data_IF_471980667181
#
_entry.id   IF_471980667181
#
_cell.length_a   1.000
_cell.length_b   1.000
_cell.length_c   1.000
_cell.angle_alpha   90.00
_cell.angle_beta   90.00
_cell.angle_gamma   90.00
#
_symmetry.space_group_name_H-M   'P 1'
#
loop_
_entity.id
_entity.type
_entity.pdbx_description
1 polymer ?
#
# COMPACT_ATOMS: atom_id res chain seq x y z
N UNK A 1 1.13 9.55 20.60
CA UNK A 1 1.32 8.94 19.03
C UNK A 1 0.59 7.36 18.92
N UNK A 2 -0.30 7.28 19.47
CA UNK A 2 -1.41 6.29 19.64
C UNK A 2 -2.63 6.71 18.40
N UNK A 3 -2.77 6.96 17.66
CA UNK A 3 -3.53 7.16 16.06
C UNK A 3 -2.92 7.36 15.21
N UNK A 4 -3.75 5.95 14.36
CA UNK A 4 -2.74 5.79 12.97
C UNK A 4 -3.02 7.10 11.90
N UNK A 5 -2.03 7.37 11.12
CA UNK A 5 -2.37 8.47 10.13
C UNK A 5 -2.29 8.28 8.94
N UNK A 6 -2.27 9.15 8.38
CA UNK A 6 -2.08 9.13 7.09
C UNK A 6 -2.08 10.35 5.97
N UNK A 7 -1.04 10.68 5.04
CA UNK A 7 -1.22 11.80 4.23
C UNK A 7 -2.20 11.82 3.47
N UNK A 8 -2.31 10.37 2.29
CA UNK A 8 -3.53 10.01 1.53
C UNK A 8 -3.77 8.55 1.67
N UNK A 9 -5.25 8.36 2.18
CA UNK A 9 -5.64 7.36 2.20
C UNK A 9 -7.01 6.79 1.94
N UNK A 10 -6.60 5.80 1.00
CA UNK A 10 -7.37 5.40 0.03
C UNK A 10 -8.14 4.26 0.53
N UNK A 11 -9.44 3.70 0.45
CA UNK A 11 -10.16 2.43 0.87
C UNK A 11 -11.18 2.08 0.15
N UNK A 12 -10.93 0.72 0.16
CA UNK A 12 -12.59 -0.46 -0.70
C UNK A 12 -12.88 -0.82 0.65
N UNK A 13 -13.86 -0.51 1.36
CA UNK A 13 -14.38 -1.52 2.37
C UNK A 13 -15.67 -2.49 1.76
N UNK A 14 -15.48 -3.56 1.46
CA UNK A 14 -16.41 -4.48 1.16
C UNK A 14 -17.86 -4.39 2.24
N UNK A 15 -17.31 -3.71 3.31
CA UNK A 15 -18.53 -4.22 4.40
C UNK A 15 -19.86 -3.33 4.05
N UNK A 16 -19.21 -1.94 3.46
CA UNK A 16 -19.97 -0.81 3.04
C UNK A 16 -21.08 -1.37 1.84
N UNK A 17 -20.84 -2.01 1.02
CA UNK A 17 -20.54 -2.30 0.08
C UNK A 17 -22.30 -3.08 -0.29
N UNK A 18 -22.80 -2.68 -1.40
CA UNK A 18 -24.13 -3.32 -1.19
C UNK A 18 -24.23 -4.61 -2.25
N UNK A 19 -25.30 -5.69 -2.06
CA UNK A 19 -24.89 -7.26 -2.12
C UNK A 19 -24.50 -7.70 -3.60
N UNK A 20 -24.78 -6.80 -4.57
CA UNK A 20 -24.42 -7.16 -6.32
C UNK A 20 -23.65 -5.86 -6.50
N UNK A 21 -23.00 -4.71 -5.74
CA UNK A 21 -22.39 -3.44 -6.33
C UNK A 21 -20.91 -4.30 -6.39
N UNK A 22 -20.42 -3.97 -7.98
CA UNK A 22 -19.29 -3.74 -7.67
C UNK A 22 -17.88 -2.94 -6.90
N UNK A 23 -17.18 -3.64 -6.51
CA UNK A 23 -16.30 -2.79 -5.75
C UNK A 23 -14.74 -2.71 -6.13
N UNK A 24 -14.89 -2.07 -7.28
CA UNK A 24 -13.47 -2.07 -8.09
C UNK A 24 -13.77 -0.56 -7.95
N UNK A 25 -12.08 -0.28 -7.40
CA UNK A 25 -12.39 1.48 -7.41
C UNK A 25 -10.71 1.84 -8.53
N UNK A 26 -11.06 2.09 -9.58
CA UNK A 26 -10.46 2.36 -10.65
C UNK A 26 -10.20 3.79 -11.23
N UNK A 27 -9.04 3.92 -12.24
CA UNK A 27 -8.87 5.33 -12.91
C UNK A 27 -7.86 6.60 -12.06
N UNK A 28 -7.28 6.03 -10.66
CA UNK A 28 -7.36 6.66 -9.51
C UNK A 28 -5.58 7.06 -9.96
N UNK A 29 -5.45 8.88 -9.92
CA UNK A 29 -4.08 8.96 -9.92
C UNK A 29 -3.68 9.78 -8.95
N UNK A 30 -2.56 9.61 -8.43
CA UNK A 30 -2.00 10.60 -6.84
C UNK A 30 -0.79 10.98 -7.88
N UNK A 31 -0.33 12.01 -8.33
CA UNK A 31 0.60 12.46 -8.99
C UNK A 31 1.13 13.98 -8.32
N UNK A 32 2.37 13.72 -8.51
CA UNK A 32 2.98 15.50 -8.09
C UNK A 32 2.87 15.81 -6.54
N UNK A 33 2.06 15.05 -5.48
CA UNK A 33 2.40 15.54 -4.31
C UNK A 33 3.30 15.79 -3.62
N UNK A 34 3.26 16.78 -2.46
CA UNK A 34 4.18 16.65 -1.32
C UNK A 34 3.72 16.12 -0.26
N UNK A 35 3.73 14.93 0.79
CA UNK A 35 3.39 14.49 2.20
C UNK A 35 4.74 14.70 2.55
N UNK A 36 3.93 15.20 4.07
CA UNK A 36 5.35 15.46 5.00
C UNK A 36 4.89 15.05 6.29
N UNK A 37 5.76 14.89 7.00
CA UNK A 37 5.29 15.08 8.62
C UNK A 37 3.84 14.62 9.10
N UNK A 38 4.10 12.74 8.86
CA UNK A 38 3.11 12.24 9.01
C UNK A 38 3.41 11.31 10.05
N UNK A 39 2.89 12.01 11.22
CA UNK A 39 3.47 11.14 12.95
C UNK A 39 2.08 9.91 13.08
N UNK A 40 2.60 9.11 13.35
CA UNK A 40 2.11 7.77 13.69
C UNK A 40 2.71 6.92 14.91
N UNK A 41 1.77 5.51 15.21
CA UNK A 41 2.26 4.92 15.91
C UNK A 41 2.93 4.00 15.04
N UNK A 42 4.50 3.80 15.96
CA UNK A 42 5.21 2.65 15.78
C UNK A 42 4.96 1.41 15.97
N UNK A 43 4.27 1.27 15.51
CA UNK A 43 3.42 -0.68 15.37
C UNK A 43 3.65 -1.30 13.91
N UNK A 44 4.31 -2.52 13.60
CA UNK A 44 4.54 -2.99 12.69
C UNK A 44 3.30 -3.59 12.38
N UNK A 45 2.23 -3.75 12.92
CA UNK A 45 0.83 -4.41 12.85
C UNK A 45 0.02 -3.28 12.22
N UNK A 46 0.56 -2.36 12.33
CA UNK A 46 -0.55 -1.16 12.14
C UNK A 46 -0.20 -0.37 10.42
N UNK A 47 -1.13 -1.14 9.13
CA UNK A 47 -0.59 -1.34 7.64
C UNK A 47 -1.73 0.22 7.57
N UNK A 48 -2.07 0.98 8.80
CA UNK A 48 -2.72 2.23 8.23
C UNK A 48 -2.04 3.37 8.24
N UNK A 49 -0.87 3.26 8.82
CA UNK A 49 0.38 4.29 9.20
C UNK A 49 0.60 4.91 7.93
N UNK A 50 0.94 5.80 7.38
CA UNK A 50 1.76 6.17 5.92
C UNK A 50 1.60 7.48 5.17
N UNK A 51 3.01 7.33 4.28
CA UNK A 51 2.44 8.46 3.06
C UNK A 51 1.66 8.42 2.90
N UNK A 52 1.01 7.46 1.56
CA UNK A 52 0.20 7.01 0.83
C UNK A 52 -0.34 5.41 0.84
N UNK A 53 -1.71 5.46 1.43
CA UNK A 53 -2.15 4.20 1.90
C UNK A 53 -3.15 3.60 1.01
N UNK A 54 -3.30 2.32 0.23
CA UNK A 54 -4.51 2.00 -0.57
C UNK A 54 -4.63 0.46 -0.02
N UNK A 55 -5.97 0.33 0.66
CA UNK A 55 -6.29 -1.12 1.60
C UNK A 55 -7.68 -1.01 0.85
N UNK A 56 -7.72 -2.45 1.06
CA UNK A 56 -9.31 -3.00 0.47
C UNK A 56 -9.05 -3.77 2.17
N UNK A 57 -10.28 -3.55 2.47
CA UNK A 57 -11.28 -4.36 3.78
C UNK A 57 -12.27 -4.86 3.90
N UNK A 58 -12.75 -5.43 4.74
CA UNK A 58 -13.93 -5.83 5.18
C UNK A 58 -13.48 -7.28 5.78
N UNK A 59 -14.91 -7.77 6.48
CA UNK A 59 -15.28 -8.88 7.24
C UNK A 59 -14.87 -10.32 6.85
N UNK A 60 -15.89 -10.19 5.72
CA UNK A 60 -16.42 -10.96 4.66
C UNK A 60 -15.58 -10.83 3.31
N UNK A 61 -15.28 -12.25 2.69
CA UNK A 61 -14.80 -12.21 1.53
C UNK A 61 -15.89 -11.70 0.49
N UNK A 62 -15.46 -10.11 -0.36
CA UNK A 62 -16.26 -9.82 -1.44
C UNK A 62 -15.74 -9.89 -2.66
N UNK A 63 -16.10 -11.05 -3.59
CA UNK A 63 -15.49 -11.29 -5.17
C UNK A 63 -15.57 -9.68 -5.65
N UNK A 64 -14.53 -9.30 -6.51
CA UNK A 64 -14.22 -8.00 -7.36
C UNK A 64 -14.36 -6.90 -6.51
N UNK A 65 -13.59 -7.13 -4.88
CA UNK A 65 -13.42 -6.19 -4.21
C UNK A 65 -11.92 -5.52 -4.56
N UNK A 66 -11.58 -4.72 -4.96
CA UNK A 66 -9.92 -4.06 -5.13
C UNK A 66 -9.80 -3.06 -5.87
N UNK A 67 -8.75 -2.70 -6.15
CA UNK A 67 -8.39 -1.39 -6.76
C UNK A 67 -7.52 -2.15 -8.25
N UNK A 68 -8.01 -0.97 -9.19
CA UNK A 68 -8.02 -1.30 -10.51
C UNK A 68 -7.15 -0.22 -11.22
N UNK A 69 -6.17 -0.07 -12.29
CA UNK A 69 -5.88 1.43 -12.94
C UNK A 69 -5.41 2.36 -11.58
N UNK A 70 -4.65 2.01 -10.73
CA UNK A 70 -4.23 3.07 -9.84
C UNK A 70 -2.75 3.47 -10.24
N UNK A 71 -2.29 4.87 -10.15
CA UNK A 71 -1.19 5.36 -10.33
C UNK A 71 -0.63 5.94 -9.57
N UNK A 72 0.59 5.99 -8.93
CA UNK A 72 1.01 6.67 -7.85
C UNK A 72 2.72 7.02 -8.38
N UNK A 73 2.76 8.65 -8.69
CA UNK A 73 3.91 9.04 -9.99
C UNK A 73 4.38 10.01 -9.18
N UNK A 74 5.81 10.33 -8.92
CA UNK A 74 6.45 11.92 -8.92
C UNK A 74 5.98 12.41 -7.54
N UNK A 75 5.67 11.98 -6.42
CA UNK A 75 5.29 12.36 -5.15
C UNK A 75 6.78 12.42 -4.85
N UNK A 76 6.66 13.35 -3.10
CA UNK A 76 7.68 13.26 -2.69
C UNK A 76 7.21 13.08 -1.27
N UNK A 77 7.74 11.97 -0.75
CA UNK A 77 7.13 11.76 0.78
C UNK A 77 8.34 11.66 1.94
N UNK A 78 8.34 12.45 2.75
CA UNK A 78 8.73 12.96 3.63
C UNK A 78 8.82 12.54 5.10
N UNK A 79 9.84 11.62 6.14
CA UNK A 79 9.42 11.98 7.56
C UNK A 79 7.95 11.53 8.05
N UNK A 80 7.85 10.45 7.22
CA UNK A 80 6.73 9.36 7.97
C UNK A 80 6.99 8.46 8.87
N UNK A 81 6.28 8.03 9.96
CA UNK A 81 6.70 7.41 10.99
C UNK A 81 6.59 6.04 10.44
N UNK A 82 6.04 5.54 10.14
CA UNK A 82 6.24 4.57 9.64
C UNK A 82 6.01 3.93 7.68
N UNK A 83 5.28 3.62 7.22
CA UNK A 83 5.46 3.01 5.78
C UNK A 83 5.15 4.20 4.62
N UNK A 84 6.27 4.49 3.96
CA UNK A 84 6.16 5.56 2.51
C UNK A 84 4.59 5.39 1.69
N UNK A 85 4.51 3.83 0.84
CA UNK A 85 3.41 3.78 0.39
C UNK A 85 3.33 2.45 0.41
N UNK A 86 2.16 1.78 0.45
CA UNK A 86 1.34 0.46 0.93
C UNK A 86 0.02 0.19 -0.06
N UNK A 87 0.17 -0.37 0.02
CA UNK A 87 -1.18 -1.50 -0.33
C UNK A 87 -1.32 -2.98 0.03
N UNK A 88 -2.46 -3.22 0.79
CA UNK A 88 -2.98 -4.48 0.92
C UNK A 88 -4.41 -4.98 1.13
N UNK A 89 -4.23 -5.92 1.05
CA UNK A 89 -6.12 -6.16 1.03
C UNK A 89 -6.17 -7.14 2.50
N UNK A 90 -6.94 -6.36 3.42
CA UNK A 90 -7.09 -7.27 4.42
C UNK A 90 -8.49 -7.38 5.00
N UNK A 91 -9.12 -8.58 3.71
CA UNK A 91 -10.10 -9.17 3.90
C UNK A 91 -9.88 -10.13 4.11
N UNK A 92 -10.40 -10.65 6.13
CA UNK A 92 -10.62 -11.96 6.43
C UNK A 92 -9.53 -12.03 7.07
N UNK A 93 -8.82 -11.36 8.14
CA UNK A 93 -7.51 -11.80 8.77
C UNK A 93 -6.79 -13.02 9.25
N UNK A 94 -5.93 -13.60 8.56
CA UNK A 94 -5.74 -14.90 8.89
C UNK A 94 -5.86 -16.09 7.76
N UNK A 95 -6.31 -15.68 6.74
CA UNK A 95 -6.48 -16.74 5.89
C UNK A 95 -6.75 -16.15 4.53
N UNK A 96 -5.86 -15.51 4.00
CA UNK A 96 -5.50 -14.65 3.05
C UNK A 96 -4.78 -15.73 1.73
N UNK A 97 -4.64 -17.23 1.71
CA UNK A 97 -4.49 -17.68 0.39
C UNK A 97 -5.51 -18.11 -0.15
N UNK A 98 -6.68 -18.36 0.74
CA UNK A 98 -8.20 -18.56 -0.18
C UNK A 98 -8.64 -17.58 -0.45
N UNK A 99 -8.69 -16.27 -0.18
CA UNK A 99 -9.52 -14.90 -0.57
C UNK A 99 -9.22 -14.36 -1.96
N UNK A 100 -7.57 -14.34 -2.49
CA UNK A 100 -6.87 -13.54 -3.75
C UNK A 100 -7.50 -13.95 -4.89
N UNK A 101 -6.66 -15.26 -5.21
CA UNK A 101 -7.31 -15.80 -6.80
C UNK A 101 -8.32 -16.10 -6.66
N UNK A 102 -9.33 -16.71 -6.22
CA UNK A 102 -10.38 -17.38 -6.25
C UNK A 102 -11.80 -16.63 -6.53
N UNK A 103 -11.59 -15.60 -5.48
CA UNK A 103 -12.24 -14.31 -5.55
C UNK A 103 -11.66 -12.93 -6.45
N UNK A 104 -10.40 -13.12 -7.12
CA UNK A 104 -10.41 -12.02 -7.69
C UNK A 104 -10.03 -10.65 -6.87
N UNK A 105 -9.97 -10.63 -6.25
CA UNK A 105 -9.33 -9.68 -4.87
C UNK A 105 -8.34 -9.17 -5.13
N UNK A 106 -7.28 -9.56 -6.35
CA UNK A 106 -5.57 -8.76 -6.73
C UNK A 106 -6.03 -7.34 -6.86
N UNK A 107 -4.99 -6.66 -6.20
CA UNK A 107 -5.04 -5.23 -6.82
C UNK A 107 -4.10 -5.35 -8.49
N UNK A 108 -4.86 -4.81 -9.49
CA UNK A 108 -4.60 -4.95 -10.62
C UNK A 108 -3.88 -3.44 -11.67
N UNK A 109 -2.77 -3.79 -12.38
CA UNK A 109 -2.44 -2.62 -13.24
C UNK A 109 -1.85 -1.31 -11.79
N UNK A 110 -1.46 -1.86 -10.98
CA UNK A 110 -0.61 -1.04 -10.60
C UNK A 110 0.92 -0.43 -10.86
N UNK A 111 0.87 1.05 -10.99
CA UNK A 111 1.81 1.65 -10.96
C UNK A 111 2.35 2.66 -9.97
N UNK A 112 3.80 2.55 -9.54
CA UNK A 112 4.28 2.76 -8.46
C UNK A 112 6.05 3.92 -9.12
N UNK A 113 6.33 5.00 -9.15
CA UNK A 113 6.76 5.42 -10.47
C UNK A 113 7.17 6.87 -10.43
N UNK A 114 8.53 6.59 -9.97
CA UNK A 114 8.98 8.09 -10.09
C UNK A 114 9.17 9.03 -8.59
N UNK A 115 8.81 8.55 -7.44
CA UNK A 115 8.63 8.80 -6.19
C UNK A 115 9.76 8.88 -5.94
N UNK A 116 9.89 10.12 -5.09
CA UNK A 116 11.73 10.26 -3.94
C UNK A 116 10.84 10.39 -2.45
N UNK A 117 11.18 8.99 -1.25
CA UNK A 117 10.91 8.86 0.05
C UNK A 117 12.17 9.35 0.55
N UNK A 118 11.78 9.89 1.64
CA UNK A 118 13.10 10.75 2.66
C UNK A 118 12.93 10.29 3.88
N UNK A 119 13.17 9.79 4.82
CA UNK A 119 13.25 9.79 6.45
C UNK A 119 11.83 8.64 6.63
N UNK A 120 12.31 7.59 6.12
CA UNK A 120 10.77 6.89 6.19
C UNK A 120 10.89 5.88 7.64
N UNK A 121 10.18 5.50 8.79
CA UNK A 121 9.78 5.50 9.61
C UNK A 121 10.26 3.27 9.45
N UNK A 122 9.55 2.88 9.21
CA UNK A 122 9.83 1.43 8.22
C UNK A 122 9.73 1.33 7.24
N UNK A 123 9.29 0.84 6.24
CA UNK A 123 9.17 0.15 4.61
C UNK A 123 8.83 1.39 3.41
N UNK A 124 9.72 1.64 2.36
CA UNK A 124 9.86 2.58 1.38
C UNK A 124 8.09 2.23 0.84
N UNK A 125 8.29 1.08 -0.09
CA UNK A 125 6.82 0.64 -0.69
C UNK A 125 6.59 -0.73 -0.08
N UNK A 126 5.42 -1.18 0.43
CA UNK A 126 5.21 -2.33 0.89
C UNK A 126 3.83 -2.77 -0.10
N UNK A 127 4.23 -3.08 -1.46
CA UNK A 127 2.80 -3.75 -2.48
C UNK A 127 2.54 -4.82 -1.90
N UNK A 128 1.40 -5.08 -1.43
CA UNK A 128 0.59 -6.73 -1.16
C UNK A 128 0.08 -7.15 -2.38
N UNK A 129 -0.29 -8.45 -2.51
CA UNK A 129 -1.36 -9.03 -3.18
C UNK A 129 -1.93 -8.23 -4.30
N UNK A 130 -1.06 -7.83 -5.14
CA UNK A 130 -1.23 -7.37 -6.39
C UNK A 130 -1.02 -7.98 -7.78
N UNK A 131 -1.58 -7.91 -8.88
CA UNK A 131 -1.42 -8.53 -10.10
C UNK A 131 -0.88 -7.74 -10.95
N UNK A 132 0.44 -7.68 -12.11
CA UNK A 132 0.24 -7.57 -13.22
C UNK A 132 0.77 -5.62 -12.67
N UNK A 133 2.07 -5.58 -11.43
CA UNK A 133 2.15 -4.28 -11.04
C UNK A 133 3.47 -4.30 -11.17
N UNK A 134 3.37 -2.87 -11.42
CA UNK A 134 5.19 -1.91 -12.46
C UNK A 134 5.50 -0.62 -11.16
N UNK A 135 6.41 -0.91 -10.46
CA UNK A 135 7.38 -0.20 -9.25
C UNK A 135 8.63 -0.20 -9.92
N UNK A 136 8.76 1.02 -10.31
CA UNK A 136 9.43 2.14 -11.06
C UNK A 136 10.41 3.38 -11.08
N UNK A 137 11.74 3.27 -11.00
CA UNK A 137 12.21 4.88 -10.78
C UNK A 137 11.80 5.44 -9.46
N UNK A 138 11.68 4.85 -8.64
CA UNK A 138 11.74 4.77 -7.49
C UNK A 138 12.98 5.46 -6.59
N UNK A 139 13.37 6.27 -5.59
CA UNK A 139 14.31 6.82 -5.17
C UNK A 139 13.82 6.23 -3.63
N UNK A 140 14.23 5.81 -2.50
CA UNK A 140 14.09 5.89 -1.14
C UNK A 140 15.36 5.65 -0.24
N UNK A 141 15.54 6.94 0.28
CA UNK A 141 16.70 7.74 0.72
C UNK A 141 16.67 7.88 2.17
N UNK A 142 16.81 6.55 3.10
CA UNK A 142 16.56 6.40 4.51
C UNK A 142 15.04 5.46 4.79
N UNK A 143 15.06 4.54 5.08
CA UNK A 143 14.04 3.48 5.60
C UNK A 143 14.55 2.93 7.06
N UNK A 144 13.59 2.51 7.54
CA UNK A 144 13.97 2.34 9.22
C UNK A 144 14.70 3.07 9.83
N UNK A 145 14.07 4.45 9.99
CA UNK A 145 14.46 4.95 10.69
C UNK A 145 13.74 5.66 12.21
N UNK A 146 12.79 4.70 12.54
CA UNK A 146 12.18 4.91 13.51
C UNK A 146 11.81 3.27 14.47
N UNK A 147 11.83 2.66 13.55
CA UNK A 147 11.44 1.01 13.97
C UNK A 147 12.64 0.09 14.39
N UNK A 148 12.35 -0.49 15.79
CA UNK A 148 13.42 -1.17 16.36
C UNK A 148 13.33 -2.48 15.80
N UNK A 149 14.62 -2.90 14.58
CA UNK A 149 14.69 -3.72 13.75
C UNK A 149 14.72 -5.17 14.54
N UNK A 150 14.08 -5.95 14.49
CA UNK A 150 13.78 -7.09 14.97
C UNK A 150 13.09 -8.21 14.15
N UNK A 151 12.66 -7.49 13.11
CA UNK A 151 11.89 -8.09 11.98
C UNK A 151 12.14 -7.45 10.52
N UNK A 152 12.37 -7.89 9.21
CA UNK A 152 12.78 -7.93 8.31
C UNK A 152 11.83 -6.86 7.47
N UNK A 153 12.39 -5.64 7.53
CA UNK A 153 11.28 -4.09 6.98
C UNK A 153 12.61 -4.32 5.67
N UNK A 154 12.50 -3.84 4.05
CA UNK A 154 12.73 -3.46 3.53
C UNK A 154 12.36 -2.44 2.66
N UNK A 155 13.19 -1.93 1.82
CA UNK A 155 13.01 -0.40 1.35
C UNK A 155 11.73 -0.54 0.11
N UNK A 156 11.97 -2.11 -0.44
CA UNK A 156 10.57 -2.20 -1.64
C UNK A 156 9.94 -3.60 -1.07
N UNK A 157 8.70 -3.79 -1.11
CA UNK A 157 7.99 -5.42 -0.71
C UNK A 157 7.36 -5.62 -1.36
N UNK A 158 7.27 -6.69 -2.55
CA UNK A 158 6.22 -7.50 -3.00
C UNK A 158 6.06 -8.57 -2.36
N UNK A 159 4.95 -8.66 -1.69
CA UNK A 159 4.34 -9.91 -0.98
C UNK A 159 2.98 -9.95 -1.37
N UNK A 160 2.89 -11.33 -1.56
CA UNK A 160 1.95 -12.25 -2.43
C UNK A 160 1.45 -11.44 -3.63
N UNK A 161 2.10 -11.23 -4.70
CA UNK A 161 2.18 -10.25 -6.24
C UNK A 161 2.25 -11.15 -6.85
N UNK A 162 1.45 -11.11 -8.31
CA UNK A 162 1.58 -12.26 -9.35
C UNK A 162 2.35 -11.30 -10.81
N UNK A 163 3.36 -11.70 -11.24
CA UNK A 163 3.50 -10.92 -12.23
C UNK A 163 3.87 -9.62 -11.60
N UNK A 164 4.51 -9.23 -11.47
CA UNK A 164 4.91 -7.72 -10.47
C UNK A 164 6.45 -7.44 -11.16
N UNK A 165 7.02 -6.22 -11.52
CA UNK A 165 8.01 -5.88 -11.99
C UNK A 165 8.30 -4.90 -11.07
N UNK A 166 9.61 -5.02 -10.48
CA UNK A 166 10.40 -3.95 -9.70
C UNK A 166 11.62 -3.61 -10.03
N UNK A 167 11.80 -2.21 -10.82
CA UNK A 167 13.07 -2.33 -11.83
C UNK A 167 13.88 -0.49 -11.65
N UNK A 168 14.85 -0.49 -11.75
CA UNK A 168 15.44 1.24 -11.78
C UNK A 168 15.04 1.47 -10.54
N UNK A 169 14.87 0.90 -9.11
CA UNK A 169 14.97 1.94 -8.12
C UNK A 169 15.83 1.71 -7.13
N UNK A 170 15.87 3.16 -6.47
CA UNK A 170 16.99 3.44 -5.82
C UNK A 170 17.35 3.46 -4.30
#
# INVERSE_FOLDING_TARGET
KDKTRNGILLIVDGDQLEDDADGIMDHIYIENCYIHDVDGPNDWNDTFTGGIIFNVIGSTIRPNTSFRDLRIANNTIRKVDLLGITGYVDMVRGNYQAAIGPNNLWMRDIYIGHNYMEDIGQGGIDLCDAMNAVVEYNVVDGFLKRYPSFRPTVALYPWKSENAVFQFNE
#
